data_IF_049067969112
#
_entry.id   IF_049067969112
#
_cell.length_a   1.000
_cell.length_b   1.000
_cell.length_c   1.000
_cell.angle_alpha   90.00
_cell.angle_beta   90.00
_cell.angle_gamma   90.00
#
_symmetry.space_group_name_H-M   'P 1'
#
loop_
_entity.id
_entity.type
_entity.pdbx_description
1 polymer ?
#
# COMPACT_ATOMS: atom_id res chain seq x y z
N UNK A 1 -9.00 -25.14 -49.64
CA UNK A 1 -8.19 -23.32 -49.76
C UNK A 1 -8.85 -22.90 -48.79
N UNK A 2 -10.42 -22.31 -49.06
CA UNK A 2 -11.41 -21.73 -48.32
C UNK A 2 -11.18 -22.14 -46.67
N UNK A 3 -11.33 -23.52 -46.14
CA UNK A 3 -11.05 -23.78 -44.84
C UNK A 3 -10.54 -23.40 -44.57
N UNK A 4 -8.92 -23.35 -45.18
CA UNK A 4 -7.57 -23.08 -44.22
C UNK A 4 -7.44 -21.61 -44.24
N UNK A 5 -8.08 -20.85 -44.74
CA UNK A 5 -7.92 -19.22 -44.99
C UNK A 5 -9.49 -18.77 -43.54
N UNK A 6 -10.56 -19.68 -43.71
CA UNK A 6 -10.94 -19.07 -42.31
C UNK A 6 -10.58 -19.67 -41.20
N UNK A 7 -9.75 -20.73 -41.18
CA UNK A 7 -8.94 -21.01 -39.69
C UNK A 7 -8.12 -20.02 -39.47
N UNK A 8 -7.07 -19.81 -40.43
CA UNK A 8 -6.33 -18.51 -40.24
C UNK A 8 -6.74 -17.53 -40.08
N UNK A 9 -7.82 -17.08 -40.70
CA UNK A 9 -8.50 -15.70 -40.00
C UNK A 9 -8.95 -15.42 -38.70
N UNK A 10 -9.60 -16.68 -37.96
CA UNK A 10 -10.26 -16.80 -37.23
C UNK A 10 -8.93 -17.04 -35.93
N UNK A 11 -7.80 -17.53 -36.48
CA UNK A 11 -6.66 -17.79 -35.65
C UNK A 11 -5.92 -16.56 -35.58
N UNK A 12 -5.72 -15.62 -36.52
CA UNK A 12 -5.70 -13.88 -36.19
C UNK A 12 -6.35 -13.00 -35.47
N UNK A 13 -8.13 -13.39 -35.53
CA UNK A 13 -8.95 -12.56 -34.90
C UNK A 13 -8.82 -13.05 -33.14
N UNK A 14 -8.14 -14.53 -33.13
CA UNK A 14 -8.10 -14.79 -31.77
C UNK A 14 -6.84 -14.59 -31.06
N UNK A 15 -5.76 -14.04 -31.56
CA UNK A 15 -4.71 -13.57 -31.42
C UNK A 15 -4.48 -11.75 -30.67
N UNK A 16 -5.44 -10.91 -31.84
CA UNK A 16 -5.38 -10.27 -31.98
C UNK A 16 -6.70 -9.29 -30.57
N UNK A 17 -7.67 -10.53 -30.62
CA UNK A 17 -8.59 -10.16 -29.27
C UNK A 17 -7.97 -10.17 -27.50
N UNK A 18 -7.41 -11.30 -27.54
CA UNK A 18 -6.57 -11.77 -26.56
C UNK A 18 -5.15 -10.98 -26.47
N UNK A 19 -4.17 -10.95 -26.75
CA UNK A 19 -2.79 -10.02 -27.08
C UNK A 19 -3.00 -8.78 -26.87
N UNK A 20 -3.86 -8.22 -28.05
CA UNK A 20 -4.19 -7.04 -28.48
C UNK A 20 -3.76 -5.88 -27.72
N UNK A 21 -3.26 -4.21 -27.54
CA UNK A 21 -3.07 -3.17 -26.84
C UNK A 21 -4.47 -3.29 -25.65
N UNK A 22 -5.55 -3.69 -25.70
CA UNK A 22 -6.57 -3.53 -24.67
C UNK A 22 -7.14 -4.96 -24.55
N UNK A 23 -6.83 -6.20 -24.92
CA UNK A 23 -6.99 -7.65 -24.46
C UNK A 23 -7.47 -7.89 -22.96
N UNK A 24 -8.17 -8.73 -22.70
CA UNK A 24 -9.12 -9.21 -21.78
C UNK A 24 -7.71 -9.47 -20.54
N UNK A 25 -6.27 -9.95 -20.85
CA UNK A 25 -5.10 -9.72 -19.80
C UNK A 25 -5.09 -8.53 -19.37
N UNK A 26 -4.72 -7.48 -20.17
CA UNK A 26 -4.55 -6.33 -19.45
C UNK A 26 -5.55 -5.82 -18.40
N UNK A 27 -6.94 -5.65 -18.77
CA UNK A 27 -7.84 -5.99 -17.88
C UNK A 27 -8.10 -6.73 -16.48
N UNK A 28 -7.52 -8.29 -16.71
CA UNK A 28 -6.65 -8.79 -15.67
C UNK A 28 -6.28 -8.28 -14.58
N UNK A 29 -5.06 -8.10 -15.34
CA UNK A 29 -3.78 -7.17 -14.59
C UNK A 29 -3.99 -5.86 -13.72
N UNK A 30 -4.91 -5.11 -14.73
CA UNK A 30 -5.21 -4.05 -13.94
C UNK A 30 -6.08 -3.96 -13.39
N UNK A 31 -7.06 -5.17 -12.57
CA UNK A 31 -7.91 -5.40 -11.62
C UNK A 31 -7.21 -6.10 -10.53
N UNK A 32 -6.47 -6.57 -10.76
CA UNK A 32 -5.60 -7.13 -9.44
C UNK A 32 -4.72 -5.52 -9.20
N UNK A 33 -4.18 -5.16 -9.50
CA UNK A 33 -2.83 -3.67 -9.63
C UNK A 33 -4.12 -3.00 -9.02
N UNK A 34 -5.44 -2.51 -9.32
CA UNK A 34 -6.31 -1.38 -8.02
C UNK A 34 -6.53 -2.21 -7.26
N UNK A 35 -6.56 -3.42 -7.16
CA UNK A 35 -7.34 -3.77 -5.58
C UNK A 35 -6.07 -3.89 -4.58
N UNK A 36 -4.77 -4.16 -5.02
CA UNK A 36 -3.64 -4.04 -4.34
C UNK A 36 -3.00 -2.77 -3.70
N UNK A 37 -3.36 -1.48 -4.82
CA UNK A 37 -3.31 -0.32 -4.33
C UNK A 37 -4.16 0.28 -3.65
N UNK A 38 -5.36 -0.52 -3.50
CA UNK A 38 -6.66 -0.42 -2.41
C UNK A 38 -6.53 -0.54 -0.89
N UNK A 39 -5.67 -1.84 -1.17
CA UNK A 39 -5.29 -2.44 -0.10
C UNK A 39 -3.85 -2.01 1.02
N UNK A 40 -2.97 -1.17 -0.11
CA UNK A 40 -1.63 -0.50 0.48
C UNK A 40 -2.37 0.69 1.31
N UNK A 41 -3.68 1.34 0.61
CA UNK A 41 -4.08 2.59 0.73
C UNK A 41 -4.95 2.50 2.32
N UNK A 42 -5.57 1.44 2.23
CA UNK A 42 -5.84 0.50 3.79
C UNK A 42 -5.16 0.73 4.69
N UNK A 43 -3.91 -0.08 4.80
CA UNK A 43 -2.80 -0.02 5.69
C UNK A 43 -2.76 0.93 5.80
N UNK A 44 -2.03 2.08 5.22
CA UNK A 44 -1.09 3.33 5.28
C UNK A 44 -1.92 4.33 6.18
N UNK A 45 -3.68 4.30 5.91
CA UNK A 45 -4.82 4.95 6.63
C UNK A 45 -4.88 3.93 8.08
N UNK A 46 -5.08 2.83 8.06
CA UNK A 46 -4.97 2.55 10.15
C UNK A 46 -3.23 2.97 10.54
N UNK A 47 -2.27 2.44 9.71
CA UNK A 47 -1.18 3.16 9.91
C UNK A 47 -1.13 4.45 10.76
N UNK A 48 -1.29 5.17 10.07
CA UNK A 48 -1.14 6.92 9.98
C UNK A 48 -2.18 6.83 11.68
N UNK A 49 -3.43 6.23 11.68
CA UNK A 49 -4.39 6.55 12.54
C UNK A 49 -3.84 5.77 14.18
N UNK A 50 -3.41 4.60 13.72
CA UNK A 50 -2.40 4.48 15.29
C UNK A 50 -0.99 5.46 15.71
N UNK A 51 -0.43 5.88 14.50
CA UNK A 51 0.77 6.84 15.16
C UNK A 51 0.34 8.47 15.50
N UNK A 52 -0.80 8.67 14.56
CA UNK A 52 -1.55 9.84 15.76
C UNK A 52 -2.11 9.82 16.64
N UNK A 53 -2.63 8.60 16.97
CA UNK A 53 -2.96 8.09 18.53
C UNK A 53 -2.15 8.11 19.43
N UNK A 54 -0.64 7.55 19.19
CA UNK A 54 0.44 7.82 19.66
C UNK A 54 1.14 9.17 20.28
N UNK A 55 0.60 9.71 18.92
CA UNK A 55 1.67 11.53 18.70
C UNK A 55 0.70 11.93 20.19
N UNK A 56 -0.88 11.83 19.87
CA UNK A 56 -1.54 12.26 20.65
C UNK A 56 -1.32 11.46 22.28
N UNK A 57 -1.21 10.48 22.62
CA UNK A 57 -0.80 10.49 23.87
C UNK A 57 0.42 10.77 24.26
N UNK A 58 1.44 11.21 23.67
CA UNK A 58 2.85 11.43 24.41
C UNK A 58 2.49 12.72 23.90
N UNK A 59 1.58 13.44 23.38
CA UNK A 59 1.52 15.62 23.35
C UNK A 59 0.74 15.74 24.81
N UNK A 60 -0.48 14.98 24.76
CA UNK A 60 -1.17 15.22 26.09
C UNK A 60 -1.02 15.10 27.03
N UNK A 61 -0.16 14.00 27.38
CA UNK A 61 0.15 14.06 28.76
C UNK A 61 1.61 14.01 29.09
N UNK A 62 2.34 15.41 29.20
CA UNK A 62 3.38 15.79 29.67
C UNK A 62 4.08 15.20 30.67
N UNK A 63 3.42 14.61 31.40
CA UNK A 63 4.12 13.66 32.60
C UNK A 63 4.09 12.43 32.04
N UNK A 64 3.67 12.18 31.28
CA UNK A 64 4.10 10.71 30.31
C UNK A 64 5.65 10.82 29.34
N UNK A 65 6.19 11.94 28.95
CA UNK A 65 6.71 12.42 28.42
C UNK A 65 8.00 12.63 29.17
N UNK A 66 7.72 13.11 30.48
CA UNK A 66 8.68 13.44 31.47
C UNK A 66 9.07 11.71 32.33
N UNK A 67 8.38 10.70 32.63
CA UNK A 67 8.86 9.70 32.98
C UNK A 67 9.34 8.80 31.82
N UNK A 68 9.07 8.62 30.95
CA UNK A 68 9.61 8.10 29.45
C UNK A 68 11.02 8.09 29.37
N UNK A 69 11.41 9.71 29.32
CA UNK A 69 12.76 10.48 29.06
C UNK A 69 13.48 10.19 30.76
N UNK A 70 13.28 10.34 31.49
CA UNK A 70 13.64 9.65 33.16
C UNK A 70 13.88 8.00 32.93
N UNK A 71 12.93 7.38 32.79
CA UNK A 71 12.98 5.87 32.59
C UNK A 71 13.59 4.96 31.69
N UNK A 72 13.25 5.40 30.82
CA UNK A 72 14.05 4.46 29.12
C UNK A 72 15.36 5.53 28.56
N UNK A 73 15.78 6.71 28.83
CA UNK A 73 16.60 7.39 28.37
C UNK A 73 17.79 8.03 29.43
N UNK A 74 17.32 8.33 30.89
CA UNK A 74 17.79 8.71 31.97
C UNK A 74 18.20 9.89 31.98
N UNK A 75 17.46 10.63 31.30
CA UNK A 75 17.15 11.81 30.84
C UNK A 75 17.63 13.06 32.10
N UNK A 76 18.36 12.93 32.55
CA UNK A 76 18.16 14.42 33.76
C UNK A 76 17.93 15.89 33.63
N UNK A 77 17.07 16.70 34.57
CA UNK A 77 16.96 17.41 34.91
C UNK A 77 18.13 18.79 33.76
N UNK A 78 17.71 19.79 33.38
CA UNK A 78 19.07 20.66 33.17
C UNK A 78 18.81 21.67 34.65
N UNK A 79 20.43 20.85 35.01
CA UNK A 79 20.28 21.47 36.76
C UNK A 79 21.03 20.13 37.73
N UNK A 80 20.37 18.92 37.36
CA UNK A 80 20.88 17.65 38.12
C UNK A 80 22.05 17.40 37.63
N UNK A 81 23.42 17.60 38.36
CA UNK A 81 25.08 17.22 38.39
C UNK A 81 24.69 15.14 38.38
N UNK A 82 25.47 15.01 37.89
CA UNK A 82 25.62 13.38 37.45
C UNK A 82 26.71 13.56 38.72
#
# INVERSE_FOLDING_TARGET
>A
MIRAILIIGALMLLIIFFFGDHGLYQLYLLRSERSDIQAAITALREQKETLEAEKNKLTTDSKYIEQLARERFRMAKKGEKV
#
